data_IF_638161750767
#
_entry.id   IF_638161750767
#
_cell.length_a   1.000
_cell.length_b   1.000
_cell.length_c   1.000
_cell.angle_alpha   90.00
_cell.angle_beta   90.00
_cell.angle_gamma   90.00
#
_symmetry.space_group_name_H-M   'P 1'
#
loop_
_entity.id
_entity.type
_entity.pdbx_description
1 polymer ?
#
# COMPACT_ATOMS: atom_id res chain seq x y z
N UNK A 1 -11.34 -39.51 -7.12
CA UNK A 1 -10.49 -38.73 -8.04
C UNK A 1 -11.01 -37.70 -8.30
N UNK A 2 -12.41 -37.66 -8.70
CA UNK A 2 -12.82 -36.34 -8.89
C UNK A 2 -13.11 -35.34 -8.11
N UNK A 3 -13.44 -35.91 -6.38
CA UNK A 3 -13.40 -35.27 -5.45
C UNK A 3 -12.70 -34.52 -5.12
N UNK A 4 -11.10 -35.17 -5.59
CA UNK A 4 -9.68 -34.44 -5.27
C UNK A 4 -9.24 -33.38 -6.16
N UNK A 5 -9.76 -33.18 -7.31
CA UNK A 5 -9.41 -32.57 -8.38
C UNK A 5 -10.73 -31.40 -7.41
N UNK A 6 -12.20 -31.53 -7.57
CA UNK A 6 -12.94 -30.45 -7.30
C UNK A 6 -12.26 -30.03 -5.76
N UNK A 7 -11.66 -30.49 -5.09
CA UNK A 7 -11.25 -29.75 -3.44
C UNK A 7 -9.93 -29.06 -4.04
N UNK A 8 -8.98 -29.34 -5.10
CA UNK A 8 -7.84 -28.84 -5.61
C UNK A 8 -8.21 -27.39 -6.43
N UNK A 9 -9.48 -27.56 -6.92
CA UNK A 9 -10.03 -26.47 -7.88
C UNK A 9 -10.52 -25.01 -6.79
N UNK A 10 -11.30 -25.85 -5.72
CA UNK A 10 -12.01 -24.67 -5.03
C UNK A 10 -10.41 -24.02 -3.83
N UNK A 11 -9.45 -24.82 -3.43
CA UNK A 11 -8.03 -24.61 -3.01
C UNK A 11 -7.91 -23.66 -4.05
N UNK A 12 -7.53 -23.88 -4.92
CA UNK A 12 -6.96 -22.65 -6.38
C UNK A 12 -7.84 -21.27 -5.88
N UNK A 13 -9.04 -21.35 -6.01
CA UNK A 13 -9.79 -20.30 -6.40
C UNK A 13 -9.76 -19.42 -4.56
N UNK A 14 -9.84 -19.83 -3.61
CA UNK A 14 -9.58 -19.55 -2.51
C UNK A 14 -7.97 -18.90 -2.14
N UNK A 15 -7.27 -19.71 -2.90
CA UNK A 15 -5.74 -18.62 -2.55
C UNK A 15 -5.96 -17.41 -3.79
N UNK A 16 -6.55 -17.83 -4.99
CA UNK A 16 -6.23 -16.10 -5.84
C UNK A 16 -7.07 -15.21 -4.79
N UNK A 17 -8.62 -15.46 -4.59
CA UNK A 17 -9.39 -14.44 -3.67
C UNK A 17 -8.72 -13.89 -2.81
N UNK A 18 -8.20 -14.86 -1.62
CA UNK A 18 -7.21 -13.90 -0.75
C UNK A 18 -6.19 -13.45 -1.15
N UNK A 19 -5.35 -13.98 -2.15
CA UNK A 19 -4.08 -12.92 -2.60
C UNK A 19 -4.53 -11.54 -3.15
N UNK A 20 -6.08 -11.29 -3.96
CA UNK A 20 -6.59 -10.33 -4.54
C UNK A 20 -6.86 -9.36 -3.28
N UNK A 21 -7.78 -9.97 -2.25
CA UNK A 21 -8.11 -9.31 -0.86
C UNK A 21 -6.71 -8.83 -0.13
N UNK A 22 -5.62 -9.67 0.42
CA UNK A 22 -4.61 -9.40 0.84
C UNK A 22 -3.73 -8.33 -0.22
N UNK A 23 -3.88 -8.48 -1.35
CA UNK A 23 -3.05 -6.76 -1.90
C UNK A 23 -3.86 -5.35 -1.96
N UNK A 24 -5.19 -5.18 -1.76
CA UNK A 24 -6.36 -4.49 -1.76
C UNK A 24 -5.91 -4.25 0.21
N UNK A 25 -5.81 -5.16 0.89
CA UNK A 25 -5.71 -4.70 2.42
C UNK A 25 -3.89 -4.13 2.29
N UNK A 26 -3.28 -4.23 1.96
CA UNK A 26 -1.89 -3.92 1.93
C UNK A 26 -1.97 -2.68 1.39
N UNK A 27 -2.57 -2.25 0.15
CA UNK A 27 -2.78 -1.18 -0.63
C UNK A 27 -3.65 0.01 0.68
N UNK A 28 -4.53 -0.21 1.19
CA UNK A 28 -5.01 0.63 2.16
C UNK A 28 -4.54 0.95 3.57
N UNK A 29 -3.37 -0.23 3.53
CA UNK A 29 -2.64 0.23 5.12
C UNK A 29 -1.29 1.32 4.77
N UNK A 30 -1.06 0.72 2.97
CA UNK A 30 -0.21 1.62 2.79
C UNK A 30 -0.44 3.37 2.55
N UNK A 31 -1.69 3.27 1.91
CA UNK A 31 -2.07 4.58 2.14
C UNK A 31 -2.38 5.11 3.59
N UNK A 32 -2.79 4.73 4.16
CA UNK A 32 -3.17 5.35 5.59
C UNK A 32 -1.93 5.59 6.36
N UNK A 33 -0.82 4.74 6.19
CA UNK A 33 0.39 5.17 6.75
C UNK A 33 1.14 6.55 6.17
N UNK A 34 0.46 6.81 4.64
CA UNK A 34 0.96 7.75 4.18
C UNK A 34 0.30 8.89 4.60
N UNK A 35 -0.82 9.26 5.21
CA UNK A 35 -1.24 9.68 5.53
C UNK A 35 -0.81 10.06 6.49
N UNK A 36 -0.39 9.90 7.63
CA UNK A 36 -0.18 9.97 8.95
C UNK A 36 1.06 10.06 8.97
N UNK A 37 1.86 10.16 7.66
CA UNK A 37 3.34 10.74 7.93
C UNK A 37 3.14 11.96 7.07
N UNK A 38 2.15 12.64 6.42
CA UNK A 38 1.99 13.82 6.13
C UNK A 38 1.51 15.29 7.04
N UNK A 39 1.61 14.27 8.08
CA UNK A 39 1.14 15.34 9.18
C UNK A 39 2.55 16.00 9.73
N UNK A 40 3.53 15.09 9.88
CA UNK A 40 4.75 15.45 10.11
C UNK A 40 5.33 16.49 9.07
N UNK A 41 5.06 16.39 7.95
CA UNK A 41 5.98 16.90 6.62
C UNK A 41 5.64 18.02 6.75
N UNK A 42 3.64 18.11 7.15
CA UNK A 42 3.00 19.58 7.03
C UNK A 42 3.34 20.42 8.30
N UNK A 43 3.73 19.80 9.12
CA UNK A 43 4.40 20.28 10.70
C UNK A 43 5.39 20.96 10.68
N UNK A 44 6.54 20.15 9.80
CA UNK A 44 7.72 20.30 9.40
C UNK A 44 7.85 21.67 8.43
N UNK A 45 7.48 21.54 7.57
CA UNK A 45 6.95 22.97 6.98
C UNK A 45 6.60 24.00 7.34
N UNK A 46 5.36 23.84 8.17
CA UNK A 46 5.10 25.49 8.81
C UNK A 46 5.98 25.90 9.45
N UNK A 47 6.92 24.93 10.63
CA UNK A 47 7.52 25.93 11.50
C UNK A 47 9.09 26.21 10.65
N UNK A 48 8.76 25.74 9.56
CA UNK A 48 9.97 26.34 8.18
C UNK A 48 11.40 25.76 8.97
N UNK A 49 11.10 24.65 9.36
CA UNK A 49 12.60 23.91 9.64
C UNK A 49 13.15 23.51 8.88
N UNK A 50 14.88 23.54 9.30
CA UNK A 50 15.79 23.62 7.70
C UNK A 50 15.92 21.91 7.09
N UNK A 51 15.66 21.66 6.17
CA UNK A 51 15.11 20.75 5.31
C UNK A 51 14.19 20.32 4.90
N UNK A 52 12.54 20.81 5.38
CA UNK A 52 11.62 20.57 5.54
C UNK A 52 10.93 20.61 3.67
N UNK A 53 12.11 21.31 3.27
CA UNK A 53 11.78 21.13 1.28
C UNK A 53 12.01 19.38 1.34
N UNK A 54 12.91 18.95 1.73
CA UNK A 54 13.22 17.26 1.52
C UNK A 54 12.28 16.21 2.00
N UNK A 55 12.29 16.74 3.48
CA UNK A 55 11.15 16.14 3.89
C UNK A 55 9.82 15.65 3.05
N UNK A 56 9.08 16.61 2.14
CA UNK A 56 8.39 17.31 1.84
C UNK A 56 8.76 16.34 0.44
N UNK A 57 9.91 16.36 -0.32
CA UNK A 57 10.48 15.38 -1.36
C UNK A 57 10.29 13.80 -0.73
N UNK A 58 10.88 13.62 -0.29
CA UNK A 58 11.02 12.24 0.13
C UNK A 58 9.41 11.62 0.09
N UNK A 59 8.65 12.35 1.03
CA UNK A 59 7.41 11.80 1.18
C UNK A 59 6.52 12.17 -0.36
N UNK A 60 6.67 13.01 -1.20
CA UNK A 60 6.24 12.83 -2.63
C UNK A 60 6.70 11.72 -3.30
N UNK A 61 8.12 11.39 -2.97
CA UNK A 61 8.40 10.09 -3.92
C UNK A 61 7.94 8.78 -3.13
N UNK A 62 7.79 8.90 -1.62
CA UNK A 62 7.33 7.82 -1.11
C UNK A 62 5.87 7.33 -1.64
N UNK A 63 4.86 8.73 -1.99
CA UNK A 63 3.56 8.56 -2.66
C UNK A 63 3.39 7.97 -3.75
N UNK A 64 4.43 8.04 -4.78
CA UNK A 64 4.81 7.89 -6.19
C UNK A 64 4.95 6.29 -5.87
N UNK A 65 5.39 5.78 -5.28
CA UNK A 65 5.89 4.17 -5.40
C UNK A 65 4.91 3.54 -4.59
N UNK A 66 3.95 3.96 -3.40
CA UNK A 66 3.24 3.79 -3.30
C UNK A 66 1.78 3.42 -4.31
N UNK A 67 1.85 4.18 -4.59
CA UNK A 67 0.94 4.45 -6.58
C UNK A 67 1.00 3.68 -7.31
N UNK A 68 2.23 3.68 -7.55
CA UNK A 68 2.80 2.71 -8.55
C UNK A 68 2.08 1.34 -7.87
N UNK A 69 2.83 0.88 -6.83
CA UNK A 69 2.89 -0.74 -6.03
C UNK A 69 1.03 -1.03 -6.05
N UNK A 70 0.32 0.08 -5.62
CA UNK A 70 -1.09 -0.22 -5.94
C UNK A 70 -1.77 -0.64 -6.97
N UNK A 71 -1.36 0.13 -8.58
CA UNK A 71 -1.95 0.28 -9.55
C UNK A 71 -1.34 -0.83 -10.64
N UNK A 72 -0.41 -0.98 -10.32
CA UNK A 72 0.77 -1.95 -10.82
C UNK A 72 0.83 -3.45 -10.28
N UNK A 73 -0.88 -3.89 -9.86
CA UNK A 73 -1.27 -5.25 -9.75
C UNK A 73 -1.16 -6.40 -10.57
#
# INVERSE_FOLDING_TARGET
MDDATQGLTALLGWSTDFNGSAYNLAGSIAAALLGVALIFVVWALATKKENAKSYLTAWLVCVIFTLLFITNK
#
